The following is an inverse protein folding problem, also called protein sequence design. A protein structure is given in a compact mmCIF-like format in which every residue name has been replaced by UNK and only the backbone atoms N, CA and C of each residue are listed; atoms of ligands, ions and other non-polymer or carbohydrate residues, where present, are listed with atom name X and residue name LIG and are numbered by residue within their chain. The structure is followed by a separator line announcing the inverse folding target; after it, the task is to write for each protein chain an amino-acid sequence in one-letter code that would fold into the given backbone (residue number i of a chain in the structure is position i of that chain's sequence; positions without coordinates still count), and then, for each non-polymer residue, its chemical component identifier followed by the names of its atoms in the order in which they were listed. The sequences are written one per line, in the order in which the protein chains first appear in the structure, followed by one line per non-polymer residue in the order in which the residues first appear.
data_IF_041087354410
#
_entry.id   IF_041087354410
#
_cell.length_a   1.000
_cell.length_b   1.000
_cell.length_c   1.000
_cell.angle_alpha   90.00
_cell.angle_beta   90.00
_cell.angle_gamma   90.00
#
_symmetry.space_group_name_H-M   'P 1'
#
loop_
_entity.id
_entity.type
_entity.pdbx_description
1 polymer ?
#
# COMPACT_ATOMS: atom_id res chain seq x y z
N UNK A 1 9.41 -21.36 -4.66
CA UNK A 1 9.34 -19.79 -5.30
C UNK A 1 9.44 -19.52 -3.43
N UNK A 2 10.83 -18.34 -3.54
CA UNK A 2 11.08 -17.99 -2.45
C UNK A 2 10.16 -16.36 -2.59
N UNK A 3 9.14 -16.18 -1.39
CA UNK A 3 8.23 -15.25 -1.00
C UNK A 3 9.47 -14.23 -0.07
N UNK A 4 9.53 -13.16 -0.07
CA UNK A 4 9.46 -12.74 0.97
C UNK A 4 7.97 -11.43 1.04
N UNK A 5 7.22 -11.56 2.65
CA UNK A 5 6.50 -9.97 2.60
C UNK A 5 7.47 -9.19 3.55
N UNK A 6 6.99 -7.84 3.40
CA UNK A 6 7.50 -6.88 4.07
C UNK A 6 6.76 -6.00 5.19
N UNK A 7 6.76 -6.49 6.29
CA UNK A 7 6.08 -6.01 7.29
C UNK A 7 6.77 -4.41 8.04
N UNK A 8 6.18 -3.50 6.61
CA UNK A 8 6.31 -2.28 7.03
C UNK A 8 6.08 -1.96 8.86
N UNK A 9 7.00 -1.17 9.45
CA UNK A 9 6.69 -0.91 10.87
C UNK A 9 7.58 0.74 11.43
N UNK A 10 7.07 1.42 11.91
CA UNK A 10 7.60 2.31 12.61
C UNK A 10 8.35 2.36 14.04
N UNK A 11 7.29 1.37 14.79
CA UNK A 11 7.79 1.23 16.19
C UNK A 11 7.94 -0.49 16.31
N UNK A 12 8.55 -0.87 17.70
CA UNK A 12 8.47 -2.20 18.28
C UNK A 12 7.01 -2.83 18.80
N UNK A 13 6.81 -4.08 17.54
CA UNK A 13 5.41 -4.50 17.66
C UNK A 13 5.42 -6.40 17.48
N UNK A 14 4.71 -6.65 18.11
CA UNK A 14 4.05 -8.61 17.85
C UNK A 14 4.77 -8.85 16.33
N UNK A 15 5.64 -9.92 15.59
CA UNK A 15 5.44 -10.23 14.16
C UNK A 15 5.13 -11.39 14.15
N UNK A 16 4.72 -11.51 12.49
CA UNK A 16 4.43 -13.19 12.39
C UNK A 16 5.61 -13.59 12.79
N UNK A 17 5.24 -14.88 12.91
CA UNK A 17 6.09 -16.10 13.47
C UNK A 17 6.90 -16.52 11.70
N UNK A 18 5.79 -16.76 11.26
CA UNK A 18 6.09 -17.67 9.57
C UNK A 18 7.25 -17.06 9.02
N UNK A 19 8.68 -17.22 8.29
CA UNK A 19 9.74 -16.82 8.01
C UNK A 19 9.72 -16.11 6.65
N UNK A 20 8.06 -16.30 6.07
CA UNK A 20 7.44 -15.54 5.07
C UNK A 20 7.45 -14.36 5.06
N UNK A 21 7.51 -13.57 6.09
CA UNK A 21 7.59 -12.32 7.46
C UNK A 21 8.82 -11.59 7.24
N UNK A 22 9.08 -10.81 6.76
CA UNK A 22 10.42 -10.09 7.24
C UNK A 22 10.00 -8.30 7.56
N UNK A 23 10.01 -8.49 8.91
CA UNK A 23 9.79 -7.34 9.79
C UNK A 23 11.19 -6.46 9.52
N UNK A 24 10.45 -5.05 8.85
CA UNK A 24 11.18 -3.48 8.18
C UNK A 24 11.03 -2.74 9.31
N UNK A 25 11.32 -2.17 9.70
CA UNK A 25 12.19 -0.38 9.90
C UNK A 25 11.91 0.47 9.03
N UNK A 26 10.34 1.13 8.53
CA UNK A 26 10.76 2.14 7.45
C UNK A 26 10.63 3.41 8.73
N UNK A 27 11.36 4.14 7.51
CA UNK A 27 12.12 5.77 7.93
C UNK A 27 13.28 5.65 8.96
N UNK A 28 14.22 4.31 8.95
CA UNK A 28 15.13 4.16 9.41
C UNK A 28 16.25 5.04 9.56
N UNK A 29 16.43 5.81 8.94
CA UNK A 29 17.78 7.06 8.48
C UNK A 29 16.87 8.63 9.60
N UNK A 30 15.84 8.17 9.64
CA UNK A 30 15.01 9.83 10.53
C UNK A 30 14.80 9.20 12.24
N UNK A 31 14.50 7.68 12.35
CA UNK A 31 14.02 7.54 13.56
C UNK A 31 15.19 6.67 14.52
N UNK A 32 15.41 6.47 15.40
CA UNK A 32 16.27 5.48 16.47
C UNK A 32 16.22 3.98 15.99
N UNK A 33 16.55 3.13 15.81
CA UNK A 33 17.04 1.89 15.79
C UNK A 33 16.28 1.28 16.45
N UNK A 34 15.28 0.03 15.54
CA UNK A 34 14.40 -1.04 16.01
C UNK A 34 15.21 -2.26 16.20
N UNK A 35 14.27 -3.03 16.98
CA UNK A 35 15.21 -4.59 16.35
C UNK A 35 14.85 -5.26 15.66
N UNK A 36 14.88 -4.08 14.58
CA UNK A 36 14.35 -4.69 13.01
C UNK A 36 15.36 -4.41 11.81
N UNK A 37 15.86 -5.22 10.98
CA UNK A 37 15.97 -4.84 10.11
C UNK A 37 15.53 -3.05 9.54
N UNK A 38 16.49 -1.87 8.92
CA UNK A 38 16.25 -0.64 8.85
C UNK A 38 16.14 -0.70 7.34
N UNK A 39 15.49 0.39 6.39
CA UNK A 39 14.96 0.26 5.08
C UNK A 39 16.46 1.82 4.54
N UNK A 40 17.11 1.69 5.74
CA UNK A 40 18.29 2.87 5.21
C UNK A 40 19.63 2.11 4.76
N UNK A 41 19.18 0.86 4.47
CA UNK A 41 20.64 0.16 3.64
C UNK A 41 20.32 -0.32 2.44
N UNK A 42 21.58 -0.30 1.72
CA UNK A 42 21.96 -0.83 0.27
C UNK A 42 21.27 0.54 -0.64
N UNK A 43 20.37 0.73 -1.51
CA UNK A 43 20.11 0.93 -2.49
C UNK A 43 18.25 2.04 -1.80
N UNK A 44 18.33 3.04 -1.52
CA UNK A 44 17.12 3.28 -0.57
C UNK A 44 16.42 4.78 -0.53
N UNK A 45 15.17 5.20 -0.39
CA UNK A 45 14.74 6.50 0.13
C UNK A 45 14.68 7.00 1.86
N UNK A 46 15.24 6.19 2.26
CA UNK A 46 14.31 5.80 3.68
C UNK A 46 14.24 7.71 4.21
N UNK A 47 15.12 8.34 3.84
CA UNK A 47 14.84 9.98 4.21
C UNK A 47 13.66 10.43 3.92
N UNK A 48 12.93 9.76 2.88
CA UNK A 48 11.56 10.32 2.59
C UNK A 48 10.25 9.56 3.25
N UNK A 49 10.95 9.28 4.24
CA UNK A 49 9.77 8.40 5.20
C UNK A 49 8.71 9.60 5.23
N UNK A 50 8.60 10.38 6.00
CA UNK A 50 7.43 11.39 5.99
C UNK A 50 6.84 12.27 4.83
N UNK A 51 7.06 11.45 3.78
CA UNK A 51 6.10 11.72 2.41
C UNK A 51 5.51 10.77 2.23
N UNK A 52 6.29 9.22 1.89
CA UNK A 52 6.35 8.41 1.28
C UNK A 52 5.80 6.59 2.18
N UNK A 53 5.85 7.37 3.21
CA UNK A 53 5.49 6.34 4.26
C UNK A 53 5.98 4.66 4.23
N UNK A 54 5.25 3.80 3.93
CA UNK A 54 5.48 2.35 3.86
C UNK A 54 6.30 2.07 2.17
N UNK A 55 5.76 2.57 1.30
CA UNK A 55 6.53 2.90 0.25
C UNK A 55 8.33 3.16 -0.23
N UNK A 56 8.41 3.43 1.50
CA UNK A 56 10.10 3.67 1.60
C UNK A 56 10.81 2.32 1.24
N UNK A 57 9.99 1.23 2.55
CA UNK A 57 10.40 -0.39 2.59
C UNK A 57 9.91 -1.15 1.30
N UNK A 58 9.02 -0.59 0.40
CA UNK A 58 8.82 -1.06 -1.08
C UNK A 58 10.06 -0.79 -1.57
N UNK A 59 10.62 0.17 -1.73
CA UNK A 59 11.70 0.58 -2.48
C UNK A 59 12.66 -0.24 -2.48
N UNK A 60 13.11 -0.06 -0.79
CA UNK A 60 13.78 -0.37 -0.47
C UNK A 60 14.47 -2.28 -1.02
N UNK A 61 13.08 -3.18 -0.55
CA UNK A 61 12.58 -4.27 -0.90
C UNK A 61 12.61 -4.72 -2.41
N UNK A 62 12.43 -3.75 -3.32
CA UNK A 62 12.66 -3.69 -4.76
C UNK A 62 14.12 -3.79 -5.22
N UNK A 63 15.26 -2.93 -4.78
CA UNK A 63 16.35 -2.79 -4.61
C UNK A 63 17.22 -3.79 -4.39
N UNK A 64 16.70 -4.25 -2.90
CA UNK A 64 17.68 -5.07 -2.02
C UNK A 64 17.40 -6.39 -2.01
N UNK A 65 15.94 -6.73 -2.05
CA UNK A 65 15.81 -8.56 -2.23
C UNK A 65 16.03 -9.07 -3.49
N UNK A 66 16.46 -10.26 -3.02
CA UNK A 66 16.59 -11.46 -4.23
C UNK A 66 15.70 -12.40 -3.67
N UNK A 67 14.35 -12.19 -4.04
CA UNK A 67 13.48 -13.68 -4.09
C UNK A 67 12.04 -13.30 -5.50
N UNK A 68 11.84 -14.38 -5.57
CA UNK A 68 10.67 -14.73 -6.68
C UNK A 68 9.45 -13.87 -6.85
N UNK A 69 9.20 -13.37 -5.26
CA UNK A 69 8.10 -12.70 -4.69
C UNK A 69 8.30 -11.73 -4.09
N UNK A 70 7.66 -10.08 -4.07
CA UNK A 70 7.57 -9.58 -2.74
C UNK A 70 6.12 -9.08 -2.14
N UNK A 71 6.10 -9.13 -1.03
CA UNK A 71 4.93 -8.24 -0.54
C UNK A 71 4.94 -7.45 0.20
N UNK A 72 4.01 -6.43 0.97
CA UNK A 72 4.15 -5.72 1.50
C UNK A 72 2.91 -5.37 2.32
N UNK A 73 2.95 -5.50 3.66
CA UNK A 73 2.11 -5.56 4.56
C UNK A 73 2.50 -4.26 5.76
N UNK A 74 1.57 -4.25 6.49
CA UNK A 74 2.13 -3.43 7.90
C UNK A 74 1.76 -4.15 9.34
N UNK A 75 2.39 -3.75 10.01
CA UNK A 75 2.54 -4.44 11.36
C UNK A 75 1.18 -4.79 11.89
N UNK A 76 0.30 -3.46 11.26
CA UNK A 76 -1.13 -3.50 12.32
C UNK A 76 -2.43 -4.59 11.34
N UNK A 77 -1.78 -4.81 10.41
CA UNK A 77 -2.71 -5.35 9.38
C UNK A 77 -1.83 -6.58 8.18
N UNK A 78 -2.53 -7.49 8.28
CA UNK A 78 -1.44 -8.95 7.51
C UNK A 78 -3.14 -9.63 6.74
N UNK A 79 -2.65 -10.17 5.52
CA UNK A 79 -3.03 -11.16 5.10
C UNK A 79 -3.81 -12.51 5.68
N UNK A 80 -5.10 -12.41 5.74
CA UNK A 80 -5.73 -13.57 6.30
C UNK A 80 -5.16 -14.93 5.33
N UNK A 81 -5.16 -16.03 6.06
CA UNK A 81 -5.20 -17.17 5.47
C UNK A 81 -6.07 -18.05 5.04
N UNK A 82 -6.35 -18.95 4.43
CA UNK A 82 -7.70 -19.68 3.68
C UNK A 82 -9.03 -20.11 5.25
N UNK A 83 -8.03 -20.68 5.77
CA UNK A 83 -8.59 -21.16 7.30
C UNK A 83 -8.91 -20.34 8.16
N UNK A 84 -8.81 -19.17 8.06
CA UNK A 84 -9.02 -18.18 9.45
C UNK A 84 -9.63 -17.66 10.22
N UNK A 85 -10.79 -18.09 9.47
CA UNK A 85 -12.20 -17.75 10.84
C UNK A 85 -12.35 -19.16 11.39
N UNK A 86 -11.59 -20.90 11.36
CA UNK A 86 -11.71 -21.64 12.04
C UNK A 86 -10.51 -21.62 13.59
N UNK A 87 -10.12 -20.36 13.56
CA UNK A 87 -8.44 -20.40 14.04
C UNK A 87 -9.18 -19.16 15.68
N UNK A 88 -8.70 -19.42 16.60
CA UNK A 88 -9.50 -18.47 17.94
C UNK A 88 -8.59 -17.30 17.49
N UNK A 89 -7.06 -17.21 17.51
CA UNK A 89 -6.22 -16.39 17.74
C UNK A 89 -5.73 -16.00 15.95
N UNK A 90 -5.92 -14.00 16.16
CA UNK A 90 -5.87 -13.75 14.93
C UNK A 90 -4.54 -14.00 14.51
N UNK A 91 -3.47 -14.21 15.39
CA UNK A 91 -1.95 -14.06 14.95
C UNK A 91 -1.47 -15.67 14.10
N UNK A 92 -2.59 -16.84 14.85
CA UNK A 92 -2.63 -18.03 13.92
C UNK A 92 -4.05 -17.96 12.60
N UNK A 93 -4.06 -16.62 12.45
CA UNK A 93 -5.01 -16.31 11.15
C UNK A 93 -4.15 -16.05 9.88
N UNK A 94 -2.74 -15.70 9.80
CA UNK A 94 -2.56 -14.87 9.57
C UNK A 94 -1.77 -15.44 8.42
N UNK A 95 -1.88 -15.35 6.75
CA UNK A 95 -1.36 -16.06 5.30
C UNK A 95 0.06 -16.34 5.92
N UNK A 96 0.08 -18.11 5.75
CA UNK A 96 1.19 -18.80 5.78
C UNK A 96 2.16 -18.97 4.47
N UNK A 97 3.45 -18.84 4.52
CA UNK A 97 3.87 -19.35 3.28
C UNK A 97 3.68 -20.18 1.91
N UNK A 98 3.20 -21.46 2.51
CA UNK A 98 2.05 -22.19 1.52
C UNK A 98 1.39 -21.87 0.83
N UNK A 99 0.27 -21.06 1.73
CA UNK A 99 -0.97 -20.62 1.21
C UNK A 99 -1.00 -19.31 0.39
N UNK A 100 0.26 -18.22 0.53
CA UNK A 100 1.18 -17.19 -0.05
C UNK A 100 1.34 -17.88 -1.30
N UNK A 101 2.14 -19.24 -1.70
CA UNK A 101 3.00 -19.92 -2.83
C UNK A 101 1.52 -20.58 -3.48
N UNK A 102 0.77 -21.15 -2.92
CA UNK A 102 -0.74 -21.50 -3.63
C UNK A 102 -1.81 -20.46 -4.34
N UNK A 103 -1.55 -19.16 -3.52
CA UNK A 103 -2.36 -18.11 -4.54
C UNK A 103 -1.84 -17.54 -5.66
N UNK A 104 0.01 -17.85 -5.15
CA UNK A 104 0.68 -17.48 -6.98
C UNK A 104 0.57 -18.05 -7.82
N UNK A 105 0.36 -19.37 -7.50
CA UNK A 105 0.00 -20.25 -8.45
C UNK A 105 -0.80 -20.35 -9.31
N UNK A 106 -2.70 -19.48 -8.88
CA UNK A 106 -3.42 -19.52 -9.37
C UNK A 106 -3.24 -17.70 -10.03
N UNK A 107 -2.69 -16.88 -9.83
CA UNK A 107 -2.66 -15.79 -10.35
C UNK A 107 -1.52 -14.71 -9.58
N UNK A 108 -0.69 -13.89 -10.42
CA UNK A 108 0.52 -13.31 -10.66
C UNK A 108 0.93 -12.34 -9.21
N UNK A 109 -0.34 -11.92 -8.88
CA UNK A 109 -0.35 -10.91 -7.61
C UNK A 109 -2.05 -11.60 -6.76
N UNK A 110 -1.35 -11.17 -5.59
CA UNK A 110 -2.54 -11.17 -4.22
C UNK A 110 -3.09 -9.86 -3.83
N UNK A 111 -4.35 -9.39 -3.67
CA UNK A 111 -4.36 -8.36 -3.62
C UNK A 111 -5.01 -8.51 -2.01
N UNK A 112 -5.21 -7.39 -1.00
CA UNK A 112 -6.67 -7.50 -0.61
C UNK A 112 -7.69 -7.05 -0.78
N UNK A 113 -9.04 -7.70 -0.40
CA UNK A 113 -10.15 -7.62 -0.88
C UNK A 113 -10.50 -6.18 -1.11
N UNK A 114 -10.88 -5.71 -1.94
CA UNK A 114 -11.29 -4.41 -2.04
C UNK A 114 -12.59 -3.63 -0.33
N UNK A 115 -11.58 -2.43 -0.33
CA UNK A 115 -12.67 -1.52 0.44
C UNK A 115 -13.59 -0.70 -0.06
N UNK A 116 -15.16 -0.79 0.25
CA UNK A 116 -15.98 -0.23 0.48
C UNK A 116 -16.09 1.18 0.86
N UNK A 117 -16.49 2.41 0.48
CA UNK A 117 -17.07 3.17 0.86
C UNK A 117 -18.35 3.63 0.79
N UNK A 118 -19.13 2.70 0.14
CA UNK A 118 -20.34 3.07 -0.17
C UNK A 118 -20.81 4.17 -0.93
N UNK A 119 -20.94 5.15 -0.37
CA UNK A 119 -21.39 7.00 -0.92
C UNK A 119 -20.46 7.42 -1.21
N UNK A 120 -19.08 7.63 -1.11
CA UNK A 120 -17.94 7.95 -2.07
C UNK A 120 -17.06 7.41 -3.11
N UNK A 121 -17.00 8.15 -3.72
CA UNK A 121 -16.28 7.59 -4.74
C UNK A 121 -14.99 7.43 -4.48
N UNK A 122 -13.63 7.30 -4.99
CA UNK A 122 -12.67 6.66 -5.01
C UNK A 122 -11.59 8.43 -4.14
N UNK A 123 -11.90 9.12 -5.47
CA UNK A 123 -12.00 10.86 -5.76
C UNK A 123 -12.18 11.56 -4.34
N UNK A 124 -13.98 11.05 -4.61
CA UNK A 124 -14.78 12.29 -3.38
C UNK A 124 -13.87 11.73 -2.12
N UNK A 125 -13.67 10.53 -1.94
CA UNK A 125 -13.02 10.59 -0.62
C UNK A 125 -11.75 10.99 -0.43
N UNK A 126 -10.95 10.84 -1.53
CA UNK A 126 -9.82 11.32 -1.23
C UNK A 126 -10.01 13.07 -1.20
N UNK A 127 -10.66 13.51 -2.06
CA UNK A 127 -10.81 15.03 -1.67
C UNK A 127 -11.44 15.77 -0.22
N UNK A 128 -11.93 15.16 0.23
CA UNK A 128 -12.44 15.11 1.17
C UNK A 128 -11.27 15.05 2.33
N UNK A 129 -10.68 13.87 2.23
CA UNK A 129 -10.02 13.40 3.17
C UNK A 129 -8.27 14.25 3.20
N UNK A 130 -7.76 14.87 2.22
CA UNK A 130 -6.98 15.41 1.66
C UNK A 130 -6.80 16.73 0.82
N UNK A 131 -5.83 16.84 -0.18
CA UNK A 131 -6.00 17.68 -1.46
C UNK A 131 -6.41 17.23 -2.69
N UNK A 132 -6.88 17.78 -3.07
CA UNK A 132 -7.27 17.08 -4.32
C UNK A 132 -6.72 17.57 -5.53
N UNK A 133 -5.81 18.70 -5.43
CA UNK A 133 -4.34 18.95 -6.30
C UNK A 133 -3.74 17.83 -5.98
N UNK A 134 -3.55 16.83 -5.55
CA UNK A 134 -2.66 15.84 -5.29
C UNK A 134 -3.17 14.77 -6.67
N UNK A 135 -4.54 14.83 -6.84
CA UNK A 135 -5.04 14.00 -7.93
C UNK A 135 -5.37 14.83 -9.32
N UNK A 136 -5.06 15.77 -9.11
CA UNK A 136 -5.05 16.41 -10.19
C UNK A 136 -3.95 16.43 -10.48
N UNK A 137 -2.82 17.34 -9.89
CA UNK A 137 -1.69 16.60 -10.70
C UNK A 137 -1.38 15.50 -10.63
N UNK A 138 -1.53 14.80 -10.54
CA UNK A 138 -0.76 13.06 -10.79
C UNK A 138 -2.02 12.47 -11.78
N UNK A 139 -3.23 13.40 -12.36
CA UNK A 139 -3.76 13.42 -13.40
C UNK A 139 -2.57 13.57 -15.14
N UNK A 140 -2.54 15.23 -14.19
CA UNK A 140 -1.43 15.94 -15.43
C UNK A 140 0.03 14.84 -15.92
N UNK A 141 0.70 14.29 -14.93
CA UNK A 141 1.57 13.94 -15.02
C UNK A 141 1.41 12.60 -15.97
N UNK A 142 0.45 11.59 -15.64
CA UNK A 142 0.00 10.54 -16.62
C UNK A 142 0.00 11.20 -17.92
N UNK A 143 -1.31 11.75 -18.24
CA UNK A 143 -1.75 12.84 -19.38
C UNK A 143 -0.36 12.90 -19.77
N UNK A 144 1.18 13.52 -19.60
CA UNK A 144 2.15 13.95 -20.34
C UNK A 144 2.52 12.56 -20.44
N UNK A 145 3.39 11.65 -19.78
CA UNK A 145 4.57 10.76 -19.77
C UNK A 145 4.07 9.46 -20.27
N UNK A 146 2.71 8.50 -19.52
CA UNK A 146 2.15 7.84 -20.09
C UNK A 146 0.30 7.39 -19.93
N UNK A 147 -0.01 8.30 -21.33
CA UNK A 147 -1.44 8.38 -21.31
C UNK A 147 -2.53 7.52 -21.23
N UNK A 148 -1.38 6.29 -21.63
CA UNK A 148 -2.35 5.14 -21.92
C UNK A 148 -3.19 4.64 -20.31
N UNK A 149 -2.81 4.92 -19.35
CA UNK A 149 -3.33 4.68 -17.91
C UNK A 149 -4.27 6.09 -17.32
N UNK A 150 -4.20 6.54 -18.38
CA UNK A 150 -5.19 8.20 -17.80
C UNK A 150 -6.61 7.28 -17.57
N UNK A 151 -6.94 6.49 -18.71
CA UNK A 151 -8.77 6.21 -18.28
C UNK A 151 -8.82 4.95 -17.43
N UNK A 152 -8.11 4.33 -16.84
CA UNK A 152 -8.26 3.55 -15.79
C UNK A 152 -7.57 4.46 -14.70
N UNK A 153 -6.90 5.22 -14.89
CA UNK A 153 -7.17 6.28 -13.27
C UNK A 153 -8.45 7.03 -13.15
N UNK A 154 -8.95 7.81 -14.58
CA UNK A 154 -10.24 7.98 -14.31
C UNK A 154 -11.82 7.19 -13.50
N UNK A 155 -11.37 5.87 -14.39
CA UNK A 155 -12.03 4.98 -13.67
C UNK A 155 -11.99 4.37 -12.27
N UNK A 156 -10.80 4.14 -11.94
CA UNK A 156 -10.69 3.40 -10.90
C UNK A 156 -11.39 4.77 -9.56
N UNK A 157 -10.98 5.52 -9.93
CA UNK A 157 -11.49 7.05 -9.05
C UNK A 157 -12.62 7.04 -8.91
N UNK A 158 -13.47 6.90 -10.06
CA UNK A 158 -15.13 7.02 -10.09
C UNK A 158 -15.96 6.03 -9.10
N UNK A 159 -14.81 5.05 -9.01
CA UNK A 159 -15.57 3.74 -8.23
C UNK A 159 -15.78 4.05 -6.88
N UNK A 160 -16.93 3.24 -6.20
CA UNK A 160 -16.83 3.27 -4.72
C UNK A 160 -15.82 2.11 -4.05
N UNK A 161 -15.35 1.47 -4.69
CA UNK A 161 -14.71 0.29 -4.24
C UNK A 161 -13.39 0.16 -4.28
N UNK A 162 -12.16 -0.06 -4.16
CA UNK A 162 -10.74 -0.23 -4.73
C UNK A 162 -10.31 -0.88 -3.95
N UNK A 163 -8.75 -1.43 -4.09
CA UNK A 163 -7.70 -2.11 -3.05
C UNK A 163 -7.27 -0.83 -2.20
N UNK A 164 -6.86 -0.89 -1.11
CA UNK A 164 -6.34 0.00 -0.18
C UNK A 164 -5.35 -0.56 0.74
N UNK A 165 -4.34 0.42 1.31
CA UNK A 165 -3.41 -0.26 2.45
C UNK A 165 -1.79 -0.40 1.72
N UNK A 166 -1.60 0.07 0.02
CA UNK A 166 -0.21 -0.51 -0.60
C UNK A 166 -0.14 -1.79 -0.45
N UNK A 167 -1.09 -2.44 0.14
CA UNK A 167 -0.89 -4.03 0.39
C UNK A 167 -1.12 -4.95 -1.22
N UNK A 168 -0.01 -6.05 -0.78
CA UNK A 168 0.28 -6.68 -2.03
C UNK A 168 1.28 -7.95 -1.47
N UNK A 169 0.63 -8.80 -2.44
CA UNK A 169 2.05 -10.27 -2.96
C UNK A 169 2.08 -10.27 -4.45
N UNK A 170 3.20 -9.79 -4.83
CA UNK A 170 3.26 -10.01 -6.43
C UNK A 170 4.54 -10.84 -7.16
N UNK A 171 4.48 -11.40 -7.69
CA UNK A 171 5.62 -12.04 -8.34
C UNK A 171 7.02 -10.78 -9.15
N UNK A 172 7.59 -11.27 -9.24
CA UNK A 172 9.08 -10.63 -9.17
C UNK A 172 8.55 -9.95 -10.66
N UNK A 173 8.77 -10.42 -11.58
CA UNK A 173 8.69 -9.67 -13.02
C UNK A 173 7.68 -8.49 -13.15
N UNK A 174 6.83 -8.58 -12.35
CA UNK A 174 5.56 -7.83 -12.43
C UNK A 174 5.79 -6.96 -10.85
N UNK A 175 6.39 -6.96 -10.05
CA UNK A 175 6.90 -6.03 -9.45
C UNK A 175 8.32 -4.67 -9.97
N UNK A 176 8.34 -5.70 -10.68
CA UNK A 176 10.05 -4.81 -10.98
C UNK A 176 9.29 -3.56 -12.03
N UNK A 177 8.36 -4.25 -13.03
CA UNK A 177 7.66 -3.14 -13.67
C UNK A 177 6.73 -1.93 -13.33
N UNK A 178 6.01 -2.36 -11.70
CA UNK A 178 5.23 -1.68 -11.07
C UNK A 178 6.15 -0.88 -10.97
N UNK A 179 7.45 -1.17 -9.79
CA UNK A 179 8.10 -0.41 -9.00
C UNK A 179 8.68 0.84 -9.80
N UNK A 180 9.32 0.16 -11.21
CA UNK A 180 9.57 1.33 -12.56
C UNK A 180 8.82 2.66 -12.71
N UNK A 181 7.16 2.40 -12.71
CA UNK A 181 6.49 3.21 -13.04
C UNK A 181 6.07 3.59 -11.93
N UNK A 182 5.67 2.99 -10.93
CA UNK A 182 5.27 4.12 -9.72
C UNK A 182 6.12 5.33 -9.20
N UNK A 183 7.34 4.71 -9.13
CA UNK A 183 8.11 5.88 -8.28
C UNK A 183 8.76 6.95 -9.25
N UNK A 184 8.85 6.47 -11.15
CA UNK A 184 8.93 7.47 -11.69
C UNK A 184 7.95 8.44 -11.87
N UNK A 185 6.50 7.94 -11.57
CA UNK A 185 5.47 9.14 -11.34
C UNK A 185 5.55 9.56 -10.05
N UNK A 186 5.88 8.76 -8.69
CA UNK A 186 5.77 9.50 -7.56
C UNK A 186 6.88 10.55 -7.20
N UNK A 187 8.36 10.48 -7.55
CA UNK A 187 9.04 11.21 -8.22
C UNK A 187 9.06 12.18 -8.93
N UNK A 188 8.38 12.44 -10.17
CA UNK A 188 7.93 13.20 -11.00
C UNK A 188 6.69 14.18 -10.09
N UNK A 189 5.49 13.92 -9.30
CA UNK A 189 5.00 14.53 -8.40
C UNK A 189 5.08 14.91 -7.34
N UNK A 190 6.82 14.35 -6.43
CA UNK A 190 7.08 14.73 -5.70
C UNK A 190 7.68 16.77 -6.13
N UNK A 191 7.99 16.59 -7.47
CA UNK A 191 9.04 17.81 -7.96
C UNK A 191 7.91 18.98 -8.63
N UNK A 192 6.34 18.50 -8.65
CA UNK A 192 5.49 19.46 -8.91
C UNK A 192 4.84 20.13 -7.81
N UNK A 193 4.29 19.01 -6.70
CA UNK A 193 3.65 19.33 -5.63
C UNK A 193 4.07 20.24 -4.39
N UNK A 194 3.91 21.67 -4.46
CA UNK A 194 4.19 22.31 -3.08
C UNK A 194 3.20 22.13 -1.57
N UNK A 195 3.84 21.16 -1.00
CA UNK A 195 3.74 20.41 0.61
C UNK A 195 4.18 21.66 1.50
N UNK A 196 4.41 22.55 1.50
CA UNK A 196 5.43 23.53 2.42
C UNK A 196 3.86 23.95 3.61
N UNK A 197 2.82 23.75 3.28
CA UNK A 197 1.53 24.45 3.72
C UNK A 197 0.55 22.83 4.24
N UNK A 198 1.12 22.00 3.87
CA UNK A 198 -0.34 20.49 4.14
C UNK A 198 0.69 20.37 5.75
N UNK A 199 -0.76 20.13 6.68
CA UNK A 199 -0.38 19.33 7.68
C UNK A 199 0.32 18.25 7.85
N UNK A 200 1.39 17.90 9.06
CA UNK A 200 2.21 16.53 8.78
C UNK A 200 1.55 15.43 8.88
N UNK A 201 -0.22 15.17 8.75
CA UNK A 201 -0.79 14.08 7.86
C UNK A 201 -0.66 14.16 6.85
N UNK A 202 -1.24 15.43 5.88
CA UNK A 202 -1.49 15.77 4.74
C UNK A 202 0.10 15.55 3.93
N UNK A 203 0.92 15.67 4.47
CA UNK A 203 2.59 15.59 3.76
C UNK A 203 2.82 13.86 3.67
N UNK A 204 2.06 13.32 4.00
CA UNK A 204 2.38 11.82 3.53
C UNK A 204 1.67 11.64 2.14
N UNK A 205 1.38 12.24 1.58
CA UNK A 205 0.55 12.66 -0.13
C UNK A 205 1.22 11.42 -0.83
N UNK A 206 2.55 11.39 -0.64
CA UNK A 206 2.64 10.47 -2.30
C UNK A 206 2.45 8.81 -1.50
N UNK A 207 2.55 8.77 -0.23
CA UNK A 207 1.64 7.13 0.45
C UNK A 207 0.50 7.50 -0.51
N UNK A 208 -0.22 7.82 0.19
CA UNK A 208 -1.80 8.29 0.16
C UNK A 208 -2.23 8.18 -1.63
N UNK A 209 -1.32 8.78 -2.57
CA UNK A 209 -1.67 8.86 -4.02
C UNK A 209 -0.94 7.38 -4.43
N UNK A 210 -0.04 6.84 -4.04
CA UNK A 210 0.26 5.29 -4.44
C UNK A 210 -0.65 4.29 -4.16
N UNK A 211 -1.34 4.29 -3.12
CA UNK A 211 -2.68 3.82 -2.55
C UNK A 211 -3.37 3.04 -3.79
N UNK A 212 -3.78 4.69 -4.37
CA UNK A 212 -4.83 4.25 -5.77
C UNK A 212 -4.06 3.88 -6.98
N UNK A 213 -3.14 4.13 -7.02
CA UNK A 213 -2.23 3.82 -8.54
C UNK A 213 -2.28 2.88 -8.09
N UNK A 214 -2.03 2.17 -7.25
CA UNK A 214 -1.83 0.28 -7.55
C UNK A 214 -3.25 -0.43 -8.40
N UNK A 215 -4.55 -0.02 -8.24
CA UNK A 215 -5.44 -0.40 -9.04
C UNK A 215 -5.55 -0.09 -10.33
N UNK A 216 -4.54 1.01 -10.74
CA UNK A 216 -4.62 1.56 -11.96
C UNK A 216 -3.39 1.11 -12.93
N UNK A 217 -2.50 0.77 -11.79
CA UNK A 217 -1.70 -0.35 -12.77
C UNK A 217 -1.42 -1.41 -13.44
N UNK A 218 -2.98 -2.54 -12.30
CA UNK A 218 -3.04 -3.72 -12.48
C UNK A 218 -4.34 -3.12 -13.56
N UNK A 219 -4.68 -2.56 -13.85
CA UNK A 219 -6.17 -2.53 -14.98
C UNK A 219 -5.61 -2.32 -16.03
N UNK A 220 -4.20 -1.11 -15.96
CA UNK A 220 -3.93 -1.02 -17.39
C UNK A 220 -3.36 -1.91 -17.73
N UNK A 221 -2.44 -2.77 -17.08
CA UNK A 221 -1.89 -3.90 -17.56
C UNK A 221 -2.41 -4.99 -17.80
N UNK A 222 -3.93 -5.00 -17.36
CA UNK A 222 -4.90 -6.37 -17.38
C UNK A 222 -4.47 -8.18 -16.59
N UNK A 223 -4.08 -7.05 -15.22
CA UNK A 223 -2.99 -8.15 -14.45
C UNK A 223 -3.95 -8.86 -13.73
N UNK A 224 -4.16 -10.19 -13.85
CA UNK A 224 -5.38 -10.93 -13.29
C UNK A 224 -4.25 -11.16 -11.60
N UNK A 225 -5.35 -11.04 -10.57
CA UNK A 225 -4.85 -11.15 -9.54
C UNK A 225 -5.64 -12.12 -8.46
N UNK A 226 -5.36 -12.65 -7.62
CA UNK A 226 -6.42 -13.41 -6.68
C UNK A 226 -6.64 -11.76 -5.07
N UNK A 227 -7.73 -12.24 -4.44
CA UNK A 227 -8.01 -11.61 -3.42
C UNK A 227 -8.00 -12.76 -2.18
N UNK A 228 -7.60 -12.06 -1.02
CA UNK A 228 -7.82 -12.62 -0.26
C UNK A 228 -8.40 -11.28 1.64
N UNK A 229 -8.82 -11.67 2.60
CA UNK A 229 -9.34 -10.75 3.59
C UNK A 229 -7.97 -10.22 4.46
N UNK A 230 -8.03 -8.77 4.72
CA UNK A 230 -7.26 -8.37 5.72
C UNK A 230 -7.50 -8.47 7.40
N UNK A 231 -6.44 -9.31 7.77
CA UNK A 231 -6.63 -9.02 9.27
C UNK A 231 -6.17 -7.95 9.79
N UNK A 232 -7.26 -7.39 10.80
CA UNK A 232 -6.86 -5.82 11.63
C UNK A 232 -6.50 -6.54 13.05
N UNK A 233 -5.13 -6.15 13.43
CA UNK A 233 -4.44 -6.51 14.81
C UNK A 233 -5.09 -5.78 15.78
N UNK A 234 -5.30 -4.40 15.59
CA UNK A 234 -5.65 -3.35 16.43
C UNK A 234 -7.21 -3.33 16.79
N UNK A 235 -7.84 -2.84 17.72
CA UNK A 235 -9.40 -2.98 17.54
C UNK A 235 -9.93 -1.89 16.24
N UNK A 236 -10.57 -1.41 15.93
CA UNK A 236 -11.10 -1.20 14.43
C UNK A 236 -12.07 0.58 14.97
N UNK A 237 -12.64 0.47 16.03
CA UNK A 237 -13.52 1.39 16.48
C UNK A 237 -14.35 1.93 15.75
N UNK A 238 -15.18 1.11 14.83
CA UNK A 238 -15.67 1.36 13.73
C UNK A 238 -16.99 2.77 13.97
N UNK A 239 -17.28 2.74 14.84
CA UNK A 239 -18.51 3.70 15.69
C UNK A 239 -17.78 4.89 15.24
N UNK A 240 -16.61 5.28 16.04
CA UNK A 240 -15.83 6.78 16.13
C UNK A 240 -15.31 6.88 14.53
N UNK A 241 -14.91 5.94 14.24
CA UNK A 241 -14.70 6.20 12.14
C UNK A 241 -16.00 6.46 11.77
N UNK A 242 -17.48 5.76 11.87
CA UNK A 242 -18.30 6.05 11.16
C UNK A 242 -18.46 7.91 11.40
N UNK A 243 -18.97 8.06 12.54
CA UNK A 243 -19.32 9.31 12.84
C UNK A 243 -18.37 10.15 12.67
N UNK A 244 -17.13 10.30 12.22
CA UNK A 244 -15.77 10.98 11.76
C UNK A 244 -16.14 11.11 10.30
N UNK A 245 -16.29 10.03 9.59
CA UNK A 245 -17.32 9.99 8.30
C UNK A 245 -18.34 10.58 7.87
N UNK A 246 -19.39 10.56 8.56
CA UNK A 246 -20.34 11.48 8.56
C UNK A 246 -20.36 13.15 8.65
N UNK A 247 -19.55 13.40 9.79
CA UNK A 247 -19.20 14.29 10.20
C UNK A 247 -18.23 15.31 9.15
N UNK A 248 -17.54 14.79 8.65
CA UNK A 248 -16.75 15.00 7.58
C UNK A 248 -17.90 15.25 6.03
N UNK A 249 -18.67 15.01 6.10
CA UNK A 249 -19.72 14.70 4.75
C UNK A 249 -20.45 16.03 4.71
N UNK A 250 -20.78 16.20 6.28
CA UNK A 250 -22.38 17.05 6.08
C UNK A 250 -22.04 18.10 6.93
N UNK A 251 -21.09 18.55 7.88
CA UNK A 251 -20.63 19.24 8.61
C UNK A 251 -19.13 19.95 7.58
N UNK A 252 -19.38 20.92 6.75
CA UNK A 252 -18.54 21.70 6.32
C UNK A 252 -19.15 23.20 6.12
#
# INVERSE_FOLDING_TARGET
MKISIIVATHKEYRMPADPLYLPLQVGASLHQALPYPGDNTGENISGKNATFCELTGLYWAWKNLDTDAVGLCHYRRHFAGRHSSLRRDKWDRILTEKEAQEFLKKAPVLLPRKRNYYIETGYSQYAHAHHEEDLITTREILTERCPEYVPAFDATLKRTKGHRFNMFVMRRDLLDAYCVWLFDLLFELEKRLDISSYSDYDKRVFGFVGERLLDVWIETNHISYAECPVLHMESQHWLKKGTAFLKRKFIR
#
